data_IF_538078767622
#
_entry.id   IF_538078767622
#
_cell.length_a   1.000
_cell.length_b   1.000
_cell.length_c   1.000
_cell.angle_alpha   90.00
_cell.angle_beta   90.00
_cell.angle_gamma   90.00
#
_symmetry.space_group_name_H-M   'P 1'
#
loop_
_entity.id
_entity.type
_entity.pdbx_description
1 polymer ?
#
# COMPACT_ATOMS: atom_id res chain seq x y z
N UNK A 1 -23.10 -3.63 -4.38
CA UNK A 1 -22.25 -2.62 -5.83
C UNK A 1 -20.45 -3.12 -5.40
N UNK A 2 -20.60 -2.13 -4.10
CA UNK A 2 -19.04 -1.72 -3.51
C UNK A 2 -18.51 -2.86 -3.27
N UNK A 3 -18.47 -4.80 -3.04
CA UNK A 3 -17.93 -5.57 -3.03
C UNK A 3 -17.58 -6.03 -4.37
N UNK A 4 -18.42 -6.05 -5.63
CA UNK A 4 -17.56 -6.11 -7.01
C UNK A 4 -16.91 -5.38 -7.16
N UNK A 5 -16.66 -4.17 -6.66
CA UNK A 5 -15.74 -3.12 -7.42
C UNK A 5 -14.20 -3.39 -6.77
N UNK A 6 -14.27 -4.40 -5.28
CA UNK A 6 -12.85 -4.70 -4.78
C UNK A 6 -12.42 -6.05 -5.40
N UNK A 7 -13.68 -7.07 -5.54
CA UNK A 7 -13.15 -8.17 -6.58
C UNK A 7 -12.84 -8.32 -8.00
N UNK A 8 -13.25 -6.73 -8.73
CA UNK A 8 -12.02 -6.36 -9.92
C UNK A 8 -11.12 -5.92 -9.54
N UNK A 9 -10.74 -4.59 -8.37
CA UNK A 9 -9.53 -4.18 -8.11
C UNK A 9 -8.66 -5.73 -7.70
N UNK A 10 -9.12 -6.55 -7.30
CA UNK A 10 -7.94 -7.85 -6.88
C UNK A 10 -7.56 -8.34 -8.00
N UNK A 11 -8.23 -8.42 -9.26
CA UNK A 11 -8.02 -9.25 -10.16
C UNK A 11 -7.28 -8.90 -11.06
N UNK A 12 -7.62 -7.01 -11.30
CA UNK A 12 -6.32 -5.92 -11.71
C UNK A 12 -5.18 -6.23 -10.95
N UNK A 13 -5.00 -6.45 -9.54
CA UNK A 13 -3.93 -6.59 -8.77
C UNK A 13 -3.11 -7.86 -9.02
N UNK A 14 -3.57 -8.80 -9.16
CA UNK A 14 -3.41 -10.30 -9.22
C UNK A 14 -2.58 -10.31 -10.82
N UNK A 15 -3.24 -9.19 -11.62
CA UNK A 15 -2.78 -9.51 -12.93
C UNK A 15 -1.84 -8.85 -13.52
N UNK A 16 -1.62 -7.23 -12.81
CA UNK A 16 -0.63 -6.06 -12.81
C UNK A 16 0.88 -6.49 -12.21
N UNK A 17 0.77 -7.13 -10.69
CA UNK A 17 1.94 -8.26 -9.41
C UNK A 17 2.73 -8.79 -10.63
N UNK A 18 2.27 -9.59 -10.90
CA UNK A 18 3.48 -10.65 -11.98
C UNK A 18 3.97 -9.95 -13.46
N UNK A 19 2.81 -9.25 -14.20
CA UNK A 19 3.14 -8.68 -15.13
C UNK A 19 4.26 -7.42 -14.84
N UNK A 20 4.43 -6.46 -13.75
CA UNK A 20 4.91 -5.37 -13.03
C UNK A 20 6.07 -5.98 -12.33
N UNK A 21 6.05 -7.23 -11.68
CA UNK A 21 7.72 -7.57 -11.13
C UNK A 21 8.61 -8.74 -12.31
N UNK A 22 8.15 -9.11 -13.44
CA UNK A 22 8.42 -9.48 -14.44
C UNK A 22 9.59 -8.39 -15.16
N UNK A 23 8.72 -7.42 -15.59
CA UNK A 23 9.40 -6.24 -16.39
C UNK A 23 10.22 -5.40 -16.03
N UNK A 24 10.03 -5.15 -14.41
CA UNK A 24 10.77 -4.22 -13.34
C UNK A 24 11.37 -4.75 -12.74
N UNK A 25 11.26 -5.95 -12.10
CA UNK A 25 11.56 -6.36 -10.71
C UNK A 25 11.08 -5.90 -9.84
N UNK A 26 11.36 -6.71 -8.94
CA UNK A 26 10.68 -6.82 -7.56
C UNK A 26 10.22 -5.04 -7.02
N UNK A 27 11.90 -5.08 -6.78
CA UNK A 27 11.73 -3.43 -6.19
C UNK A 27 11.24 -2.37 -6.95
N UNK A 28 11.54 -2.53 -8.31
CA UNK A 28 11.49 -1.61 -9.40
C UNK A 28 10.19 -1.04 -9.48
N UNK A 29 9.38 -2.65 -9.28
CA UNK A 29 7.77 -2.71 -9.59
C UNK A 29 7.27 -2.36 -7.99
N UNK A 30 7.33 -2.68 -7.16
CA UNK A 30 6.69 -1.97 -5.90
C UNK A 30 7.13 -0.81 -6.01
N UNK A 31 8.36 -0.27 -5.87
CA UNK A 31 8.70 1.67 -6.21
C UNK A 31 7.33 2.15 -7.51
N UNK A 32 7.42 1.78 -8.32
CA UNK A 32 6.61 2.40 -9.13
C UNK A 32 5.05 2.14 -8.86
N UNK A 33 4.82 1.06 -8.66
CA UNK A 33 3.36 0.02 -8.19
C UNK A 33 2.90 1.52 -7.26
N UNK A 34 3.88 1.59 -6.01
CA UNK A 34 3.29 2.47 -4.81
C UNK A 34 3.79 4.16 -5.45
N UNK A 35 4.59 4.40 -6.09
CA UNK A 35 4.77 6.11 -6.55
C UNK A 35 3.13 5.77 -6.89
N UNK A 36 2.57 5.26 -8.44
CA UNK A 36 1.23 5.38 -8.90
C UNK A 36 -0.05 5.28 -7.73
N UNK A 37 -0.24 4.50 -6.76
CA UNK A 37 -0.51 4.47 -5.93
C UNK A 37 -1.05 5.80 -5.03
N UNK A 38 0.63 6.25 -4.28
CA UNK A 38 0.39 7.60 -3.81
C UNK A 38 -0.23 8.65 -4.17
N UNK A 39 0.07 8.59 -5.87
CA UNK A 39 -0.49 9.91 -6.58
C UNK A 39 -2.27 9.59 -6.74
N UNK A 40 -2.79 8.45 -7.13
CA UNK A 40 -4.02 8.10 -7.37
C UNK A 40 -5.36 8.22 -6.58
N UNK A 41 -4.67 8.02 -5.27
CA UNK A 41 -5.48 8.19 -3.83
C UNK A 41 -5.76 9.58 -3.33
N UNK A 42 -4.46 10.53 -3.27
CA UNK A 42 -5.38 11.78 -2.77
C UNK A 42 -5.52 12.39 -3.86
N UNK A 43 -6.28 12.12 -5.06
CA UNK A 43 -5.92 13.15 -6.44
C UNK A 43 -7.43 13.37 -6.55
N UNK A 44 -8.74 12.56 -5.92
CA UNK A 44 -10.02 13.42 -5.57
C UNK A 44 -10.10 14.10 -4.72
N UNK A 45 -9.37 14.53 -3.45
CA UNK A 45 -9.56 15.07 -2.72
C UNK A 45 -8.75 16.51 -3.09
N UNK A 46 -7.78 16.09 -3.53
CA UNK A 46 -7.04 17.41 -4.20
C UNK A 46 -7.80 18.40 -4.92
N UNK A 47 -8.25 17.41 -6.03
CA UNK A 47 -9.47 18.18 -6.97
C UNK A 47 -10.77 18.78 -6.50
N UNK A 48 -11.16 17.87 -5.43
CA UNK A 48 -12.46 18.70 -4.46
C UNK A 48 -11.94 20.22 -3.73
N UNK A 49 -10.51 19.74 -3.53
CA UNK A 49 -10.36 21.41 -2.67
C UNK A 49 -9.90 22.47 -3.60
N UNK A 50 -9.38 21.77 -4.48
CA UNK A 50 -9.30 22.69 -6.09
C UNK A 50 -10.66 23.02 -6.83
N UNK A 51 -12.31 22.26 -6.24
CA UNK A 51 -13.05 23.38 -7.02
C UNK A 51 -13.20 22.03 -8.75
N UNK A 52 -12.61 21.59 -9.06
CA UNK A 52 -12.68 20.49 -10.29
C UNK A 52 -13.43 19.14 -10.21
N UNK A 53 -14.35 19.25 -8.72
CA UNK A 53 -15.02 17.93 -8.24
C UNK A 53 -16.25 18.93 -8.88
N UNK A 54 -17.50 17.62 -9.23
CA UNK A 54 -18.51 17.51 -8.82
C UNK A 54 -19.38 17.65 -8.04
N UNK A 55 -20.68 18.44 -8.15
CA UNK A 55 -21.00 19.06 -7.16
C UNK A 55 -21.67 17.62 -6.11
N UNK A 56 -21.90 17.81 -4.85
CA UNK A 56 -22.61 16.42 -4.05
C UNK A 56 -23.99 16.18 -4.23
N UNK A 57 -24.14 14.90 -4.61
CA UNK A 57 -25.53 15.05 -5.89
C UNK A 57 -25.35 14.95 -7.25
N UNK A 58 -24.12 15.07 -7.81
CA UNK A 58 -24.41 15.20 -8.98
C UNK A 58 -24.05 13.08 -9.70
N UNK A 59 -24.34 12.79 -10.52
CA UNK A 59 -24.22 11.17 -10.77
C UNK A 59 -23.61 11.42 -11.17
N UNK A 60 -21.93 12.39 -11.71
CA UNK A 60 -20.84 11.20 -12.13
C UNK A 60 -19.83 11.73 -10.76
N UNK A 61 -20.38 12.19 -9.73
CA UNK A 61 -19.45 11.86 -8.60
C UNK A 61 -18.99 10.43 -8.11
N UNK A 62 -20.15 9.60 -8.56
CA UNK A 62 -19.59 8.05 -7.61
C UNK A 62 -19.09 7.36 -8.99
N UNK A 63 -19.19 7.68 -9.78
CA UNK A 63 -18.91 6.68 -10.99
C UNK A 63 -17.10 6.91 -10.86
N UNK A 64 -16.89 8.47 -10.55
CA UNK A 64 -15.73 8.76 -11.07
C UNK A 64 -14.77 8.35 -9.64
N UNK A 65 -15.30 8.65 -8.35
CA UNK A 65 -15.13 7.97 -6.66
C UNK A 65 -14.79 6.47 -7.11
N UNK A 66 -15.60 5.66 -7.37
CA UNK A 66 -15.94 4.06 -7.86
C UNK A 66 -13.89 3.99 -8.80
N UNK A 67 -14.16 4.68 -9.72
CA UNK A 67 -13.31 4.01 -10.82
C UNK A 67 -12.27 4.18 -10.20
N UNK A 68 -11.37 5.69 -9.30
CA UNK A 68 -10.44 5.70 -8.70
C UNK A 68 -9.96 4.70 -7.30
N UNK A 69 -11.07 4.70 -6.48
CA UNK A 69 -10.82 3.87 -5.82
C UNK A 69 -10.72 1.85 -6.48
N UNK A 70 -10.71 2.02 -7.13
CA UNK A 70 -10.92 0.33 -7.85
C UNK A 70 -9.17 0.69 -8.30
N UNK A 71 -8.88 1.25 -9.40
CA UNK A 71 -7.75 1.55 -9.77
C UNK A 71 -6.41 1.56 -8.26
N UNK A 72 -6.73 2.55 -7.73
CA UNK A 72 -6.33 2.44 -6.55
C UNK A 72 -5.78 1.06 -5.59
N UNK A 73 -6.95 0.87 -5.45
CA UNK A 73 -6.91 -0.68 -4.28
C UNK A 73 -6.21 -1.89 -5.30
N UNK A 74 -6.58 -1.55 -6.42
CA UNK A 74 -5.82 -2.97 -7.78
C UNK A 74 -4.56 -2.30 -7.12
N UNK A 75 -4.16 -1.47 -7.42
CA UNK A 75 -2.00 -1.17 -7.44
C UNK A 75 -1.88 -1.19 -6.04
N UNK A 76 -2.47 -1.07 -4.59
CA UNK A 76 -2.22 -1.40 -3.76
C UNK A 76 -2.11 -3.24 -3.22
N UNK A 77 -3.07 -3.72 -4.20
CA UNK A 77 -2.91 -5.02 -3.82
C UNK A 77 -1.90 -5.68 -5.04
N UNK A 78 -1.78 -4.75 -5.93
CA UNK A 78 -0.54 -5.40 -6.55
C UNK A 78 0.54 -5.31 -6.04
N UNK A 79 1.32 -4.26 -5.13
CA UNK A 79 1.79 -3.84 -4.34
C UNK A 79 2.29 -4.95 -3.12
N UNK A 80 1.20 -4.57 -2.65
CA UNK A 80 1.34 -5.86 -1.46
C UNK A 80 1.96 -7.11 -1.91
N UNK A 81 1.55 -8.16 -2.87
CA UNK A 81 1.41 -9.19 -3.51
C UNK A 81 2.92 -9.39 -4.03
N UNK A 82 3.94 -8.25 -4.00
CA UNK A 82 5.19 -7.77 -4.81
C UNK A 82 5.97 -8.46 -3.52
N UNK A 83 5.42 -7.02 -2.43
CA UNK A 83 6.03 -7.10 -0.98
C UNK A 83 6.57 -8.47 0.09
N UNK A 84 4.98 -9.12 -0.15
CA UNK A 84 4.76 -11.32 0.44
C UNK A 84 6.30 -11.64 -0.17
N UNK A 85 6.58 -11.26 -1.70
CA UNK A 85 7.11 -11.84 -2.50
C UNK A 85 8.64 -11.68 -2.38
N UNK A 86 9.05 -10.48 -1.70
CA UNK A 86 10.03 -9.80 -1.26
C UNK A 86 10.38 -10.44 -0.36
N UNK A 87 9.72 -10.65 0.82
CA UNK A 87 9.56 -10.88 2.29
C UNK A 87 9.94 -12.29 2.38
N UNK A 88 9.17 -12.98 1.29
CA UNK A 88 9.65 -14.73 1.05
C UNK A 88 11.26 -14.31 0.88
N UNK A 89 11.31 -14.04 0.14
CA UNK A 89 13.11 -14.03 -0.78
C UNK A 89 13.74 -14.01 0.31
N UNK A 90 13.55 -12.53 1.04
CA UNK A 90 14.42 -11.97 2.70
C UNK A 90 14.48 -13.56 3.65
N UNK A 91 13.52 -14.37 3.93
CA UNK A 91 13.13 -15.40 4.53
C UNK A 91 14.17 -16.79 4.18
N UNK A 92 14.04 -16.97 2.73
CA UNK A 92 15.46 -17.84 2.39
C UNK A 92 16.57 -17.39 2.18
N UNK A 93 16.84 -15.97 2.29
CA UNK A 93 18.32 -15.74 2.16
C UNK A 93 18.71 -15.77 3.70
N UNK A 94 17.27 -15.58 4.60
CA UNK A 94 18.21 -15.56 5.94
C UNK A 94 18.25 -17.24 6.67
N UNK A 95 18.17 -18.33 5.79
CA UNK A 95 18.12 -19.34 5.94
C UNK A 95 19.38 -20.11 5.50
N UNK A 96 19.51 -19.51 4.11
CA UNK A 96 20.72 -19.74 3.31
C UNK A 96 21.84 -19.45 4.81
N UNK A 97 21.75 -18.42 5.14
CA UNK A 97 22.47 -17.99 5.80
C UNK A 97 23.02 -18.05 7.35
N UNK A 98 21.67 -18.43 7.74
CA UNK A 98 21.91 -18.99 9.54
C UNK A 98 21.83 -20.70 9.75
N UNK A 99 21.05 -21.33 8.48
CA UNK A 99 20.87 -22.51 8.15
C UNK A 99 20.05 -23.11 9.04
N UNK A 100 18.74 -21.82 9.69
CA UNK A 100 17.89 -22.05 10.59
C UNK A 100 16.49 -21.77 9.58
N UNK A 101 15.09 -22.44 9.79
CA UNK A 101 14.09 -21.48 9.03
C UNK A 101 13.55 -21.27 9.98
N UNK A 102 13.68 -19.68 9.96
CA UNK A 102 13.05 -19.06 10.90
C UNK A 102 11.57 -18.23 10.21
N UNK A 103 10.60 -18.58 9.60
CA UNK A 103 9.34 -18.28 8.38
C UNK A 103 8.36 -17.87 9.81
N UNK A 104 8.23 -18.67 10.98
CA UNK A 104 7.25 -18.07 12.20
C UNK A 104 7.45 -16.83 12.34
N UNK A 105 9.08 -16.54 12.73
CA UNK A 105 9.67 -15.27 13.25
C UNK A 105 9.00 -13.92 12.56
N UNK A 106 9.70 -14.03 11.36
CA UNK A 106 9.53 -13.01 10.15
C UNK A 106 7.94 -13.05 10.29
N UNK A 107 6.78 -14.26 10.07
CA UNK A 107 5.95 -13.96 9.58
C UNK A 107 4.56 -13.28 11.14
N UNK A 108 5.43 -13.51 12.46
CA UNK A 108 5.05 -13.01 13.71
C UNK A 108 5.42 -11.62 13.71
N UNK A 109 6.32 -11.31 13.37
CA UNK A 109 7.09 -9.95 13.46
C UNK A 109 6.48 -8.95 12.23
N UNK A 110 5.69 -9.63 11.21
CA UNK A 110 4.86 -8.87 10.08
C UNK A 110 3.72 -8.65 10.74
N UNK A 111 2.97 -9.71 11.34
CA UNK A 111 1.78 -9.38 11.84
C UNK A 111 1.41 -8.12 13.17
N UNK A 112 2.69 -8.19 13.57
CA UNK A 112 2.90 -7.42 14.97
C UNK A 112 3.09 -6.04 14.30
N UNK A 113 4.09 -5.86 13.92
CA UNK A 113 4.23 -4.48 12.85
C UNK A 113 2.80 -4.07 12.25
N UNK A 114 2.11 -4.90 11.34
CA UNK A 114 0.88 -4.92 10.72
C UNK A 114 -0.53 -4.21 11.53
N UNK A 115 -0.39 -4.73 13.14
CA UNK A 115 -1.27 -4.33 14.03
C UNK A 115 -1.14 -3.21 14.92
N UNK A 116 0.46 -3.08 15.18
CA UNK A 116 0.75 -1.55 15.90
C UNK A 116 0.76 -0.83 14.78
N UNK A 117 1.05 -0.74 13.41
CA UNK A 117 0.83 0.17 12.15
C UNK A 117 -0.89 0.88 12.55
N UNK A 118 -1.73 -0.09 12.30
CA UNK A 118 -3.41 0.13 12.24
C UNK A 118 -3.49 0.83 13.35
N UNK A 119 -3.14 0.22 14.40
CA UNK A 119 -3.64 0.84 16.04
C UNK A 119 -3.00 2.25 15.82
N UNK A 120 -1.68 2.75 15.69
CA UNK A 120 -1.12 4.21 15.61
C UNK A 120 -1.93 5.04 14.46
N UNK A 121 -2.26 4.22 13.14
CA UNK A 121 -3.27 4.85 12.14
C UNK A 121 -4.14 5.66 12.39
N UNK A 122 -4.64 4.65 13.41
CA UNK A 122 -6.24 4.85 14.05
C UNK A 122 -5.88 6.18 14.81
N UNK A 123 -4.97 5.75 15.66
CA UNK A 123 -4.71 7.23 16.71
C UNK A 123 -4.47 8.17 16.27
N UNK A 124 -3.36 8.70 15.58
CA UNK A 124 -3.23 9.95 14.33
C UNK A 124 -4.38 10.29 14.23
N UNK A 125 -5.28 9.42 13.46
CA UNK A 125 -6.94 9.62 12.42
C UNK A 125 -7.55 10.14 13.30
N UNK A 126 -7.89 9.79 14.43
CA UNK A 126 -8.59 10.37 15.66
C UNK A 126 -8.12 11.74 16.15
N UNK A 127 -6.54 12.08 15.98
CA UNK A 127 -5.87 13.27 16.36
C UNK A 127 -6.06 14.43 15.05
N UNK A 128 -6.24 13.92 14.14
CA UNK A 128 -6.19 14.58 12.98
C UNK A 128 -8.36 15.03 13.15
N UNK A 129 -9.07 14.29 13.43
CA UNK A 129 -10.59 14.70 13.35
C UNK A 129 -10.63 15.66 14.84
N UNK A 130 -10.07 15.55 15.61
CA UNK A 130 -10.24 16.16 17.05
C UNK A 130 -9.36 17.88 16.34
N UNK A 131 -8.62 17.97 15.62
CA UNK A 131 -7.62 19.31 15.50
C UNK A 131 -8.83 19.79 14.40
N UNK A 132 -9.67 19.49 13.90
CA UNK A 132 -10.35 20.09 13.02
C UNK A 132 -11.97 20.57 13.60
N UNK A 133 -11.90 19.95 14.51
CA UNK A 133 -13.47 19.78 15.58
C UNK A 133 -14.55 19.13 14.65
N UNK A 134 -14.29 18.00 14.27
CA UNK A 134 -14.87 16.88 13.17
C UNK A 134 -16.37 16.51 14.35
N UNK A 135 -17.50 17.22 13.22
CA UNK A 135 -18.65 17.20 14.47
C UNK A 135 -18.73 15.43 14.56
N UNK A 136 -19.14 14.34 15.92
CA UNK A 136 -19.23 13.06 16.45
C UNK A 136 -20.87 12.81 16.19
N UNK A 137 -21.33 12.10 14.80
CA UNK A 137 -22.02 11.51 14.93
C UNK A 137 -23.60 12.44 13.91
N UNK A 138 -22.60 13.36 13.51
CA UNK A 138 -23.39 14.03 12.78
C UNK A 138 -23.96 13.70 11.25
N UNK A 139 -25.15 13.80 11.01
CA UNK A 139 -25.29 12.97 9.55
C UNK A 139 -24.24 14.19 8.60
N UNK A 140 -23.68 13.01 7.39
CA UNK A 140 -23.23 13.65 6.20
C UNK A 140 -23.14 15.43 5.93
N UNK A 141 -24.41 15.52 5.79
CA UNK A 141 -25.49 16.42 5.57
C UNK A 141 -25.19 17.70 6.21
N UNK A 142 -25.16 17.39 7.80
CA UNK A 142 -24.73 18.57 8.20
C UNK A 142 -23.29 18.58 9.04
N UNK A 143 -22.58 18.33 8.63
CA UNK A 143 -21.06 18.38 8.78
C UNK A 143 -20.76 19.84 7.64
N UNK A 144 -20.11 20.69 8.85
CA UNK A 144 -19.50 22.46 7.80
C UNK A 144 -18.90 22.02 6.70
N UNK A 145 -19.00 22.80 5.54
CA UNK A 145 -18.05 22.28 4.36
C UNK A 145 -16.56 23.14 5.05
N UNK A 146 -16.42 23.88 6.05
CA UNK A 146 -15.22 24.29 6.41
C UNK A 146 -14.42 22.86 7.06
N UNK A 147 -15.12 22.04 7.67
CA UNK A 147 -14.52 21.29 8.40
C UNK A 147 -14.05 19.96 7.43
N UNK A 148 -14.87 20.29 6.36
CA UNK A 148 -14.49 19.02 5.65
C UNK A 148 -13.07 19.13 4.82
N UNK A 149 -13.58 20.52 4.28
CA UNK A 149 -11.98 21.13 3.36
C UNK A 149 -10.61 21.06 4.52
N UNK A 150 -10.76 21.79 5.76
CA UNK A 150 -9.90 21.34 6.56
C UNK A 150 -9.37 19.99 7.24
N UNK A 151 -10.51 18.91 6.67
CA UNK A 151 -9.92 17.53 6.90
C UNK A 151 -9.06 17.00 5.73
N UNK A 152 -9.66 17.41 4.61
CA UNK A 152 -8.65 17.44 3.19
C UNK A 152 -7.31 17.56 3.28
N UNK A 153 -7.06 19.03 3.95
CA UNK A 153 -5.59 19.91 3.80
C UNK A 153 -5.01 18.74 4.61
N UNK A 154 -5.34 18.62 5.83
CA UNK A 154 -4.41 17.71 6.95
C UNK A 154 -4.28 16.57 6.21
N UNK A 155 -5.23 15.70 5.58
CA UNK A 155 -4.67 14.32 5.43
C UNK A 155 -4.27 14.12 4.17
N UNK A 156 -4.31 14.99 2.70
CA UNK A 156 -3.04 15.29 1.88
C UNK A 156 -1.63 14.76 2.61
N UNK A 157 -1.46 16.08 3.07
CA UNK A 157 0.16 16.17 2.91
C UNK A 157 0.34 14.62 4.18
N UNK A 158 -0.21 14.63 5.10
CA UNK A 158 0.38 13.68 6.18
C UNK A 158 0.42 12.29 5.53
N UNK A 159 -0.72 11.98 4.23
CA UNK A 159 -0.47 10.40 3.88
C UNK A 159 1.01 10.97 2.62
N UNK A 160 1.34 12.00 2.19
CA UNK A 160 2.56 12.06 1.56
C UNK A 160 3.65 12.31 2.01
N UNK A 161 3.69 12.28 3.41
CA UNK A 161 5.02 12.28 4.81
C UNK A 161 5.22 10.94 4.77
N UNK A 162 4.06 9.92 5.26
CA UNK A 162 4.03 9.05 5.77
C UNK A 162 4.30 7.99 4.25
N UNK A 163 4.10 7.85 2.61
CA UNK A 163 4.57 7.26 1.97
C UNK A 163 5.33 7.50 1.33
N UNK A 164 6.27 8.86 1.57
CA UNK A 164 7.50 9.65 1.13
C UNK A 164 8.66 8.55 1.92
N UNK A 165 8.36 8.39 3.16
CA UNK A 165 9.03 7.80 4.05
C UNK A 165 8.69 6.36 3.75
N UNK A 166 7.90 6.08 3.69
CA UNK A 166 7.77 4.51 3.13
C UNK A 166 8.80 4.17 2.00
N UNK A 167 8.51 5.38 0.75
CA UNK A 167 9.43 5.44 -0.60
C UNK A 167 10.65 5.60 -0.56
N UNK A 168 11.32 6.48 0.66
CA UNK A 168 12.96 6.38 1.21
C UNK A 168 13.45 4.93 1.99
N UNK A 169 12.53 4.70 2.40
CA UNK A 169 13.37 3.29 2.97
C UNK A 169 13.00 2.12 2.10
N UNK A 170 12.21 1.70 1.38
CA UNK A 170 12.14 0.77 -0.20
C UNK A 170 13.63 1.32 -1.16
N UNK A 171 13.56 2.48 -1.38
CA UNK A 171 14.99 2.93 -1.95
C UNK A 171 16.57 2.06 -1.63
N UNK A 172 16.13 2.66 -0.08
CA UNK A 172 17.72 1.88 0.32
C UNK A 172 17.32 0.54 0.64
N UNK A 173 16.36 -0.40 0.21
CA UNK A 173 16.46 -1.94 0.23
C UNK A 173 17.28 -2.44 -1.31
N UNK A 174 18.53 -2.95 -0.88
CA UNK A 174 19.15 -3.30 -1.49
C UNK A 174 19.24 -4.77 -1.45
N UNK A 175 18.46 -5.73 -1.92
CA UNK A 175 18.07 -7.17 -2.23
C UNK A 175 18.64 -6.96 -3.98
N UNK A 176 20.45 -7.22 -4.34
CA UNK A 176 19.82 -7.32 -5.99
C UNK A 176 19.27 -8.28 -6.17
N UNK A 177 19.27 -8.11 -7.49
CA UNK A 177 18.25 -9.54 -8.38
C UNK A 177 19.90 -10.15 -8.50
N UNK A 178 21.15 -10.23 -8.24
CA UNK A 178 22.27 -11.13 -8.40
C UNK A 178 22.34 -11.72 -7.11
N UNK A 179 22.17 -11.28 -6.07
CA UNK A 179 22.33 -12.17 -4.64
C UNK A 179 21.36 -12.98 -4.15
N UNK A 180 19.53 -13.16 -4.78
CA UNK A 180 18.94 -13.72 -5.05
C UNK A 180 19.12 -15.13 -5.57
N UNK A 181 19.82 -14.99 -6.77
CA UNK A 181 20.06 -16.18 -7.98
C UNK A 181 21.15 -16.99 -7.33
N UNK A 182 22.44 -16.39 -6.85
CA UNK A 182 23.29 -16.49 -5.89
C UNK A 182 22.81 -17.85 -4.70
N UNK A 183 21.66 -16.69 -4.12
CA UNK A 183 21.09 -17.87 -2.75
C UNK A 183 20.50 -19.21 -3.10
N UNK A 184 19.57 -19.29 -4.12
CA UNK A 184 18.99 -20.53 -4.84
C UNK A 184 19.88 -21.10 -5.22
N UNK A 185 21.53 -20.83 -5.65
CA UNK A 185 22.20 -22.14 -6.82
C UNK A 185 23.28 -22.53 -5.57
N UNK A 186 23.06 -21.82 -3.70
CA UNK A 186 24.12 -22.39 -3.06
C UNK A 186 22.61 -23.34 -1.88
N UNK A 187 21.33 -23.22 -1.87
CA UNK A 187 20.53 -24.04 -1.69
C UNK A 187 20.49 -25.44 -2.40
N UNK A 188 20.11 -25.54 -3.80
CA UNK A 188 20.38 -26.26 -4.35
C UNK A 188 21.41 -27.01 -4.33
N UNK A 189 22.46 -26.53 -4.18
CA UNK A 189 24.33 -27.68 -3.90
C UNK A 189 24.25 -28.25 -2.43
N UNK A 190 23.22 -27.64 -1.72
CA UNK A 190 23.42 -28.28 -0.01
C UNK A 190 22.29 -29.34 -0.39
N UNK A 191 21.16 -29.43 -0.84
CA UNK A 191 20.28 -30.53 -0.96
C UNK A 191 20.94 -31.74 -1.91
N UNK A 192 21.42 -31.13 -2.99
CA UNK A 192 21.87 -32.45 -3.24
C UNK A 192 23.39 -33.05 -2.96
N UNK A 193 23.95 -32.43 -1.69
CA UNK A 193 25.07 -32.84 -0.80
C UNK A 193 24.06 -33.76 0.31
N UNK A 194 23.21 -33.63 0.41
CA UNK A 194 22.11 -34.74 1.65
C UNK A 194 21.31 -35.97 1.07
N UNK A 195 21.79 -36.23 -0.47
CA UNK A 195 21.57 -37.11 -1.05
C UNK A 195 22.72 -38.88 -1.50
#
# INVERSE_FOLDING_TARGET
YWTLLVVISALMGLLIAPRASKRWGKKGAALRLGVLAFTVQPLPVLFRLMGWMPENGDPLLFPILATVNTIDLGLIIAMQAIFFSMLADLVEHSEVKTGRRNEGVFFSALTFIRKTTQGIGAFVAGLILQAVAFPQGAAPAEVPTESVLQLGTLLVPSQWVLWGVMLVALAYYRLDRAQHQSNLIAIQSRDSRSV
#
